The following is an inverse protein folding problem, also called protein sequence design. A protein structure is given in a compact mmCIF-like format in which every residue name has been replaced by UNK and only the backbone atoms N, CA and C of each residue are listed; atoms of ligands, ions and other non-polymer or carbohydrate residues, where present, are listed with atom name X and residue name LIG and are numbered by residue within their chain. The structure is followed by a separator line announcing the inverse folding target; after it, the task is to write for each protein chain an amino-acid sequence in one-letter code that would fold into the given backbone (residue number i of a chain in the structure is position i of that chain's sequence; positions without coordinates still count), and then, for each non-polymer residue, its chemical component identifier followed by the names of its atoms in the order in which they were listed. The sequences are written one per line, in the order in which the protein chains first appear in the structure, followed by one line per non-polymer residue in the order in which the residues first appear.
data_IF_308665477880
#
_entry.id   IF_308665477880
#
_cell.length_a   1.000
_cell.length_b   1.000
_cell.length_c   1.000
_cell.angle_alpha   90.00
_cell.angle_beta   90.00
_cell.angle_gamma   90.00
#
_symmetry.space_group_name_H-M   'P 1'
#
loop_
_entity.id
_entity.type
_entity.pdbx_description
1 polymer ?
#
# COMPACT_ATOMS: atom_id res chain seq x y z
N UNK A 1 -9.71 -2.82 18.74
CA UNK A 1 -9.18 -1.64 19.95
C UNK A 1 -10.06 -1.50 20.98
N UNK A 2 -10.41 -2.64 22.00
CA UNK A 2 -11.48 -2.63 22.78
C UNK A 2 -11.04 -1.37 24.03
N UNK A 3 -9.96 -1.57 24.64
CA UNK A 3 -8.70 -0.53 25.49
C UNK A 3 -9.04 0.69 25.24
N UNK A 4 -8.88 0.84 23.85
CA UNK A 4 -8.56 1.91 23.23
C UNK A 4 -7.22 2.92 23.29
N UNK A 5 -6.33 2.01 23.43
CA UNK A 5 -4.76 2.74 23.12
C UNK A 5 -4.27 2.83 22.04
N UNK A 6 -5.04 1.95 20.96
CA UNK A 6 -4.27 2.64 19.77
C UNK A 6 -3.92 1.19 18.87
N UNK A 7 -4.15 -0.01 19.54
CA UNK A 7 -3.41 -1.06 18.58
C UNK A 7 -4.69 -2.24 19.11
N UNK A 8 -4.46 -2.87 17.70
CA UNK A 8 -4.80 -3.74 17.40
C UNK A 8 -4.70 -5.24 18.09
N UNK A 9 -5.63 -5.95 19.25
CA UNK A 9 -5.29 -6.92 19.79
C UNK A 9 -6.32 -8.01 19.30
N UNK A 10 -6.01 -9.46 19.89
CA UNK A 10 -7.20 -10.78 19.65
C UNK A 10 -7.25 -11.14 18.61
N UNK A 11 -8.24 -11.45 17.95
CA UNK A 11 -8.53 -12.54 16.80
C UNK A 11 -9.18 -11.00 15.56
N UNK A 12 -8.17 -11.19 14.43
CA UNK A 12 -8.26 -9.87 13.59
C UNK A 12 -8.10 -10.97 12.08
N UNK A 13 -9.54 -11.03 11.47
CA UNK A 13 -9.97 -12.21 10.11
C UNK A 13 -9.26 -11.05 9.01
N UNK A 14 -8.70 -11.66 8.30
CA UNK A 14 -8.08 -10.80 7.16
C UNK A 14 -8.37 -11.80 5.83
N UNK A 15 -8.27 -10.95 4.52
CA UNK A 15 -8.10 -11.36 3.22
C UNK A 15 -7.23 -12.33 2.88
N UNK A 16 -6.28 -12.70 3.66
CA UNK A 16 -6.04 -14.45 3.36
C UNK A 16 -6.51 -15.53 4.19
N UNK A 17 -8.02 -15.22 4.39
CA UNK A 17 -9.03 -16.48 4.98
C UNK A 17 -8.52 -17.15 6.36
N UNK A 18 -7.80 -16.11 7.20
CA UNK A 18 -7.20 -16.87 8.34
C UNK A 18 -7.14 -15.38 9.69
N UNK A 19 -7.80 -16.06 10.49
CA UNK A 19 -7.64 -15.04 11.66
C UNK A 19 -6.71 -15.11 12.39
N UNK A 20 -5.26 -13.87 12.27
CA UNK A 20 -4.22 -13.45 12.85
C UNK A 20 -4.66 -12.92 14.46
N UNK A 21 -3.95 -13.82 15.58
CA UNK A 21 -3.78 -13.34 17.09
C UNK A 21 -3.13 -12.53 17.44
N UNK A 22 -3.57 -11.21 17.71
CA UNK A 22 -2.54 -10.19 18.19
C UNK A 22 -2.03 -9.11 17.26
N UNK A 23 -1.39 -8.05 17.97
CA UNK A 23 -0.90 -6.66 17.15
C UNK A 23 0.08 -7.54 15.81
N UNK A 24 -0.09 -7.24 14.92
CA UNK A 24 0.84 -7.83 13.15
C UNK A 24 0.70 -5.94 12.52
N UNK A 25 1.41 -6.07 11.38
CA UNK A 25 1.22 -5.08 10.32
C UNK A 25 0.50 -4.57 9.64
N UNK A 26 0.06 -5.92 9.31
CA UNK A 26 -0.67 -6.05 7.70
C UNK A 26 -2.44 -5.21 8.57
N UNK A 27 -2.89 -5.60 9.28
CA UNK A 27 -4.09 -4.89 10.08
C UNK A 27 -3.73 -3.54 11.03
N UNK A 28 -2.44 -3.65 12.00
CA UNK A 28 -2.04 -2.41 12.35
C UNK A 28 -2.25 -1.04 11.59
N UNK A 29 -1.59 -1.67 10.48
CA UNK A 29 -1.47 -0.46 9.51
C UNK A 29 -2.97 0.13 9.12
N UNK A 30 -3.85 -0.72 8.64
CA UNK A 30 -4.77 -0.21 8.14
C UNK A 30 -5.38 0.61 9.48
N UNK A 31 -5.66 -0.12 10.67
CA UNK A 31 -6.63 0.52 11.81
C UNK A 31 -5.29 2.35 11.71
N UNK A 32 -4.15 2.61 11.77
CA UNK A 32 -3.69 3.24 12.10
C UNK A 32 -4.14 4.68 10.24
N UNK A 33 -4.57 3.99 9.51
CA UNK A 33 -4.71 4.62 8.28
C UNK A 33 -6.10 4.80 8.41
N UNK A 34 -6.78 4.40 9.30
CA UNK A 34 -8.39 4.42 9.26
C UNK A 34 -8.61 5.60 10.64
N UNK A 35 -7.60 6.01 11.28
CA UNK A 35 -7.46 6.68 12.32
C UNK A 35 -7.17 8.04 11.85
N UNK A 36 -6.25 7.85 10.63
CA UNK A 36 -5.84 9.39 10.35
C UNK A 36 -6.93 10.01 9.68
N UNK A 37 -7.39 8.90 8.35
CA UNK A 37 -8.88 9.18 7.54
C UNK A 37 -9.92 9.93 8.48
N UNK A 38 -10.53 8.93 9.13
CA UNK A 38 -11.48 9.63 10.40
C UNK A 38 -11.30 10.60 10.45
N UNK A 39 -9.99 11.30 11.31
CA UNK A 39 -9.50 12.35 11.82
C UNK A 39 -9.67 13.45 11.12
N UNK A 40 -9.50 13.44 9.69
CA UNK A 40 -9.72 14.36 8.47
C UNK A 40 -10.74 14.83 7.94
N UNK A 41 -11.89 13.66 8.29
CA UNK A 41 -13.04 13.38 8.23
C UNK A 41 -13.81 14.91 9.25
N UNK A 42 -13.92 14.05 10.50
CA UNK A 42 -13.87 14.97 11.39
C UNK A 42 -13.43 16.17 11.22
N UNK A 43 -12.21 16.68 11.37
CA UNK A 43 -12.07 17.85 11.17
C UNK A 43 -13.23 18.59 9.79
N UNK A 44 -13.31 18.10 8.95
CA UNK A 44 -14.22 18.61 7.80
C UNK A 44 -15.68 18.76 7.92
N UNK A 45 -16.01 18.04 9.28
CA UNK A 45 -17.66 17.60 9.48
C UNK A 45 -17.33 18.38 11.24
N UNK A 46 -16.32 18.99 11.65
CA UNK A 46 -16.63 20.27 12.44
C UNK A 46 -16.71 19.35 13.76
N UNK A 47 -16.69 18.13 14.09
CA UNK A 47 -16.67 17.40 15.29
C UNK A 47 -15.27 16.97 15.48
N UNK A 48 -14.62 18.34 16.42
CA UNK A 48 -13.14 18.26 16.93
C UNK A 48 -12.58 17.26 17.89
N UNK A 49 -14.25 16.92 18.90
CA UNK A 49 -13.76 15.86 19.72
C UNK A 49 -12.89 14.39 19.18
N UNK A 50 -13.92 14.19 18.67
CA UNK A 50 -13.65 13.08 17.51
C UNK A 50 -12.10 13.20 16.90
N UNK A 51 -11.84 14.18 15.70
CA UNK A 51 -10.75 14.41 15.20
C UNK A 51 -9.72 14.22 16.43
N UNK A 52 -9.73 14.76 18.01
CA UNK A 52 -8.73 15.26 18.59
C UNK A 52 -8.72 13.84 18.90
N UNK A 53 -9.73 12.71 19.48
CA UNK A 53 -9.38 11.43 19.94
C UNK A 53 -8.80 10.16 18.89
N UNK A 54 -9.08 10.42 17.50
CA UNK A 54 -8.45 9.44 16.02
C UNK A 54 -6.82 10.13 16.35
N UNK A 55 -6.54 11.15 16.35
CA UNK A 55 -5.13 11.38 16.34
C UNK A 55 -4.37 11.04 17.79
N UNK A 56 -5.11 11.10 18.56
CA UNK A 56 -4.44 10.36 20.31
C UNK A 56 -4.62 8.91 20.20
N UNK A 57 -5.56 8.26 19.36
CA UNK A 57 -5.15 6.72 19.44
C UNK A 57 -4.41 6.45 18.12
N UNK A 58 -4.02 7.46 16.76
CA UNK A 58 -3.03 7.07 15.85
C UNK A 58 -1.71 7.14 16.21
N UNK A 59 -1.42 8.53 17.36
CA UNK A 59 0.39 8.90 17.42
C UNK A 59 0.21 7.37 18.71
N UNK A 60 -0.43 7.03 19.48
CA UNK A 60 -0.38 5.94 20.59
C UNK A 60 0.27 4.72 19.54
N UNK A 61 -0.85 4.33 18.92
CA UNK A 61 -0.23 3.03 17.81
C UNK A 61 0.27 2.54 17.27
N UNK A 62 0.87 3.81 16.12
CA UNK A 62 1.86 4.25 15.58
C UNK A 62 3.28 4.20 16.08
N UNK A 63 3.27 4.74 17.24
CA UNK A 63 4.50 4.44 18.04
C UNK A 63 4.62 3.27 19.15
N UNK A 64 3.71 2.44 19.57
CA UNK A 64 3.42 1.32 19.79
C UNK A 64 4.28 0.15 18.75
N UNK A 65 3.30 0.30 17.58
CA UNK A 65 3.78 -0.89 16.44
C UNK A 65 5.60 -0.32 15.87
N UNK A 66 6.20 0.76 15.92
CA UNK A 66 7.20 1.13 15.44
C UNK A 66 8.05 0.46 16.70
N UNK A 67 7.90 0.68 17.92
CA UNK A 67 8.87 0.02 18.94
C UNK A 67 8.51 -1.66 19.40
N UNK A 68 7.45 -2.30 19.36
CA UNK A 68 7.30 -3.22 19.69
C UNK A 68 7.37 -4.31 18.11
N UNK A 69 6.98 -4.03 17.23
CA UNK A 69 6.87 -5.13 15.99
C UNK A 69 7.65 -4.63 14.81
N UNK A 70 8.27 -3.39 14.81
CA UNK A 70 9.38 -3.48 13.96
C UNK A 70 11.05 -4.11 14.90
N UNK A 71 11.42 -5.29 14.06
CA UNK A 71 12.34 -6.15 14.17
C UNK A 71 14.17 -5.68 13.93
N UNK A 72 13.76 -4.52 13.04
CA UNK A 72 15.22 -3.80 12.27
C UNK A 72 15.14 -3.41 11.38
N UNK A 73 14.73 -4.68 10.76
CA UNK A 73 14.47 -4.84 9.07
C UNK A 73 13.25 -5.01 8.33
N UNK A 74 11.83 -5.22 9.41
CA UNK A 74 10.33 -4.83 8.88
C UNK A 74 9.89 -5.23 10.03
N UNK A 75 8.48 -5.42 10.08
CA UNK A 75 7.33 -5.29 11.28
C UNK A 75 7.34 -7.20 11.01
N UNK A 76 7.47 -7.79 12.60
CA UNK A 76 6.63 -8.62 12.98
C UNK A 76 5.17 -8.83 13.28
N UNK A 77 4.85 -10.04 13.18
CA UNK A 77 3.24 -10.19 13.89
C UNK A 77 3.64 -11.05 15.54
N UNK A 78 3.52 -10.47 16.16
CA UNK A 78 3.36 -10.65 17.70
C UNK A 78 2.34 -11.77 18.20
N UNK A 79 2.37 -13.42 18.01
CA UNK A 79 1.22 -13.74 18.02
C UNK A 79 1.14 -14.06 19.77
N UNK A 80 -0.35 -13.46 20.30
CA UNK A 80 -1.11 -13.58 21.49
C UNK A 80 -1.65 -14.68 21.57
N UNK A 81 -1.85 -15.49 23.04
CA UNK A 81 -1.88 -16.72 23.34
C UNK A 81 -3.48 -16.23 23.48
N UNK A 82 -4.00 -17.77 22.88
CA UNK A 82 -5.77 -17.56 22.33
C UNK A 82 -6.49 -18.05 23.54
N UNK A 83 -5.82 -17.66 25.10
CA UNK A 83 -6.62 -18.76 26.12
C UNK A 83 -7.79 -18.22 26.20
N UNK A 84 -8.04 -16.39 25.96
CA UNK A 84 -8.87 -15.58 25.53
C UNK A 84 -10.46 -15.99 24.30
N UNK A 85 -9.76 -17.28 23.23
CA UNK A 85 -10.48 -17.27 22.42
C UNK A 85 -11.09 -18.06 21.63
N UNK A 86 -12.11 -18.92 21.49
CA UNK A 86 -12.77 -19.93 21.04
C UNK A 86 -12.27 -20.35 19.58
N UNK A 87 -11.22 -21.44 19.90
CA UNK A 87 -10.60 -22.05 18.93
C UNK A 87 -11.20 -23.31 17.56
N UNK A 88 -10.87 -23.23 16.44
CA UNK A 88 -10.64 -24.25 16.10
C UNK A 88 -9.45 -25.08 16.03
N UNK A 89 -9.08 -25.96 17.02
CA UNK A 89 -7.97 -26.58 16.91
C UNK A 89 -7.77 -27.61 15.77
N UNK A 90 -6.66 -27.30 15.02
CA UNK A 90 -6.35 -28.31 13.99
C UNK A 90 -5.43 -29.01 14.43
N UNK A 91 -5.12 -30.78 14.28
CA UNK A 91 -4.64 -31.13 14.81
C UNK A 91 -2.95 -31.32 14.72
N UNK A 92 -2.12 -30.78 15.23
CA UNK A 92 -0.83 -30.96 14.86
C UNK A 92 -0.14 -29.23 15.21
N UNK A 93 -0.76 -28.57 15.84
CA UNK A 93 -0.79 -27.20 15.94
C UNK A 93 -0.12 -27.32 17.49
N UNK A 94 1.02 -26.54 17.97
CA UNK A 94 1.62 -26.14 19.11
C UNK A 94 0.41 -25.79 20.26
N UNK A 95 0.17 -26.76 20.94
CA UNK A 95 -1.24 -25.84 21.87
C UNK A 95 -0.97 -24.86 22.61
N UNK A 96 0.02 -23.82 22.24
CA UNK A 96 0.05 -22.54 22.76
C UNK A 96 0.31 -21.41 21.26
N UNK A 97 0.53 -22.25 20.24
CA UNK A 97 0.39 -20.99 18.73
C UNK A 97 -0.66 -21.55 18.61
N UNK A 98 -1.39 -20.83 18.14
CA UNK A 98 -2.67 -20.97 16.85
C UNK A 98 -2.14 -21.20 15.17
N UNK A 99 -2.52 -22.26 14.44
CA UNK A 99 -2.19 -22.38 13.41
C UNK A 99 -2.44 -21.33 12.52
N UNK A 100 -1.51 -21.56 11.22
CA UNK A 100 -1.74 -19.98 10.34
C UNK A 100 -1.55 -19.07 10.73
N UNK A 101 -0.58 -18.82 11.88
CA UNK A 101 -0.28 -17.65 11.81
C UNK A 101 0.96 -17.24 11.15
N UNK A 102 1.64 -15.94 11.17
CA UNK A 102 2.63 -15.02 10.38
C UNK A 102 4.18 -15.47 11.14
N UNK A 103 3.70 -14.41 12.49
CA UNK A 103 4.52 -14.81 12.99
C UNK A 103 5.93 -13.82 13.02
N UNK A 104 7.43 -13.85 13.24
CA UNK A 104 8.73 -13.53 12.35
C UNK A 104 8.43 -13.33 10.97
N UNK A 105 7.24 -13.51 9.87
CA UNK A 105 7.85 -13.50 8.68
C UNK A 105 7.75 -12.22 7.81
N UNK A 106 8.59 -12.09 6.71
CA UNK A 106 8.60 -10.99 5.63
C UNK A 106 6.93 -11.23 5.29
N UNK A 107 6.16 -10.23 5.30
CA UNK A 107 4.39 -10.71 4.50
C UNK A 107 4.95 -9.10 3.74
N UNK A 108 4.67 -9.67 2.46
CA UNK A 108 4.26 -8.75 0.92
C UNK A 108 3.85 -7.65 1.45
N UNK A 109 2.64 -7.51 2.09
CA UNK A 109 1.30 -6.55 1.88
C UNK A 109 1.44 -5.92 3.41
N UNK A 110 2.60 -6.40 4.08
CA UNK A 110 2.49 -5.66 5.98
C UNK A 110 2.03 -4.56 5.97
N UNK A 111 2.56 -3.43 4.72
CA UNK A 111 2.53 -2.09 4.71
C UNK A 111 1.51 -1.32 4.08
N UNK A 112 0.25 -2.56 4.11
CA UNK A 112 -0.81 -1.86 3.00
C UNK A 112 -1.66 -0.86 3.31
N UNK A 113 -1.89 -0.57 4.88
CA UNK A 113 -2.50 0.64 4.96
C UNK A 113 -1.55 2.00 4.79
N UNK A 114 0.02 1.68 5.10
CA UNK A 114 0.83 2.75 4.79
C UNK A 114 0.70 2.97 3.20
N UNK A 115 0.59 2.19 2.29
CA UNK A 115 0.22 2.19 0.72
C UNK A 115 -0.85 3.11 0.59
N UNK A 116 -2.12 3.00 1.53
CA UNK A 116 -3.11 3.50 0.84
C UNK A 116 -3.16 4.56 1.86
N UNK A 117 -2.26 5.20 2.35
CA UNK A 117 -2.53 6.56 3.26
C UNK A 117 -1.53 7.31 2.69
N UNK A 118 -0.14 6.79 2.07
CA UNK A 118 0.07 7.46 0.63
C UNK A 118 -0.75 8.11 -0.54
N UNK A 119 -1.40 7.59 -0.92
CA UNK A 119 -2.26 7.37 -2.12
C UNK A 119 -3.44 8.27 -1.74
N UNK A 120 -4.09 8.25 -0.83
CA UNK A 120 -4.79 9.28 0.27
C UNK A 120 -4.13 10.76 0.62
N UNK A 121 -2.73 10.61 0.47
CA UNK A 121 -1.98 12.17 1.06
C UNK A 121 -1.91 11.84 2.45
N UNK A 122 -2.78 11.25 3.36
CA UNK A 122 -2.36 10.98 4.68
C UNK A 122 -1.04 11.26 5.84
N UNK A 123 -0.34 10.71 4.53
CA UNK A 123 1.43 10.99 5.25
C UNK A 123 1.88 9.19 5.66
N UNK A 124 2.96 9.46 6.51
CA UNK A 124 3.42 8.43 7.07
C UNK A 124 2.58 7.88 8.23
N UNK A 125 2.33 6.68 8.33
CA UNK A 125 1.81 5.66 9.34
C UNK A 125 2.44 5.01 10.73
N UNK A 126 3.57 4.88 10.02
CA UNK A 126 4.87 5.06 11.44
C UNK A 126 5.83 5.25 10.94
N UNK A 127 7.04 5.21 11.72
CA UNK A 127 8.87 5.82 11.42
C UNK A 127 9.11 5.97 10.54
N UNK A 128 9.42 6.59 8.96
CA UNK A 128 9.61 6.45 8.00
C UNK A 128 10.73 6.12 7.70
N UNK A 129 12.13 5.47 8.25
CA UNK A 129 12.93 4.77 8.48
C UNK A 129 12.64 3.05 8.49
N UNK A 130 11.58 3.35 9.32
CA UNK A 130 11.13 1.69 9.87
C UNK A 130 10.74 1.49 8.01
N UNK A 131 9.38 2.08 7.80
CA UNK A 131 8.49 2.15 6.65
C UNK A 131 9.95 1.99 4.96
N UNK A 132 11.07 2.58 4.92
CA UNK A 132 11.95 2.65 4.11
C UNK A 132 12.73 1.08 3.62
N UNK A 133 13.28 0.93 5.13
CA UNK A 133 13.89 -0.56 5.71
C UNK A 133 13.10 -1.62 4.93
N UNK A 134 11.77 -1.36 6.08
CA UNK A 134 10.70 -2.71 5.67
C UNK A 134 10.48 -3.03 4.05
N UNK A 135 10.71 -1.75 3.13
CA UNK A 135 10.24 -1.95 1.30
C UNK A 135 11.45 -2.90 1.25
N UNK A 136 12.78 -2.08 1.50
CA UNK A 136 13.77 -3.08 1.48
C UNK A 136 13.77 -4.44 1.54
N UNK A 137 13.60 -5.01 2.81
CA UNK A 137 13.58 -6.00 3.43
C UNK A 137 12.38 -7.27 2.46
N UNK A 138 11.28 -6.48 2.26
CA UNK A 138 10.28 -7.29 1.14
C UNK A 138 11.08 -7.43 -0.58
N UNK A 139 11.60 -6.73 -0.41
CA UNK A 139 12.37 -6.85 -2.07
C UNK A 139 13.46 -7.50 -1.43
N UNK A 140 14.40 -7.78 -0.41
CA UNK A 140 15.91 -8.71 -0.37
C UNK A 140 15.28 -10.28 -0.09
N UNK A 141 13.65 -10.06 0.69
CA UNK A 141 13.38 -11.86 1.13
C UNK A 141 12.58 -12.14 0.11
N UNK A 142 11.13 -11.44 -0.26
CA UNK A 142 10.47 -12.24 -0.97
C UNK A 142 10.67 -12.00 -2.49
N UNK A 143 11.38 -11.25 -3.03
CA UNK A 143 11.82 -11.09 -4.31
C UNK A 143 12.44 -12.59 -5.27
N UNK A 144 11.89 -13.55 -6.20
CA UNK A 144 12.00 -14.47 -6.23
C UNK A 144 12.43 -13.99 -8.08
N UNK A 145 13.73 -14.40 -8.62
CA UNK A 145 14.22 -14.31 -10.07
C UNK A 145 13.81 -15.39 -10.77
N UNK A 146 13.49 -16.33 -10.40
CA UNK A 146 13.61 -17.14 -11.12
C UNK A 146 12.82 -18.65 -10.17
N UNK A 147 11.54 -19.21 -10.87
CA UNK A 147 10.38 -19.82 -9.52
C UNK A 147 10.72 -21.19 -10.11
N UNK A 148 11.68 -22.06 -10.67
CA UNK A 148 12.22 -23.39 -11.52
C UNK A 148 12.37 -24.23 -10.43
N UNK A 149 12.58 -23.84 -9.24
CA UNK A 149 13.13 -24.33 -8.31
C UNK A 149 12.04 -24.17 -6.77
N UNK A 150 11.05 -23.17 -7.25
CA UNK A 150 10.31 -22.87 -5.97
C UNK A 150 9.04 -23.93 -5.28
N UNK A 151 8.96 -24.46 -4.60
CA UNK A 151 8.17 -25.11 -3.73
C UNK A 151 6.83 -24.78 -3.58
N UNK A 152 5.72 -25.17 -4.30
CA UNK A 152 4.49 -24.32 -4.17
C UNK A 152 3.62 -25.33 -3.29
N UNK A 153 2.90 -24.77 -1.73
CA UNK A 153 2.24 -24.95 -0.89
C UNK A 153 0.77 -25.68 -1.06
N UNK A 154 0.02 -24.90 -2.32
CA UNK A 154 -0.95 -24.68 -3.00
C UNK A 154 -1.66 -24.27 -4.28
N UNK A 155 -1.57 -22.98 -4.65
CA UNK A 155 -1.50 -22.68 -5.74
C UNK A 155 -0.14 -21.95 -6.70
N UNK A 156 -0.08 -22.10 -7.83
CA UNK A 156 0.87 -21.62 -8.84
C UNK A 156 0.65 -20.60 -9.68
N UNK A 157 0.82 -19.31 -9.64
CA UNK A 157 0.87 -18.40 -10.25
C UNK A 157 1.76 -17.30 -11.23
N UNK A 158 2.87 -18.21 -10.55
CA UNK A 158 4.04 -18.07 -11.59
C UNK A 158 4.95 -19.09 -11.13
N UNK A 159 5.67 -19.62 -12.62
CA UNK A 159 6.09 -21.05 -12.84
C UNK A 159 7.48 -20.83 -13.80
N UNK A 160 7.83 -21.95 -13.70
CA UNK A 160 9.01 -21.87 -14.22
C UNK A 160 10.19 -20.80 -13.80
N UNK A 161 10.89 -19.99 -15.31
CA UNK A 161 11.96 -19.15 -14.63
C UNK A 161 11.03 -17.72 -14.53
N UNK A 162 9.96 -17.68 -14.01
CA UNK A 162 9.18 -16.84 -14.14
C UNK A 162 9.57 -15.88 -12.89
N UNK A 163 10.01 -14.16 -12.85
CA UNK A 163 9.95 -13.65 -11.14
C UNK A 163 8.71 -13.14 -10.98
N UNK A 164 8.71 -13.00 -9.27
CA UNK A 164 7.59 -12.01 -8.34
C UNK A 164 8.23 -12.57 -7.15
N UNK A 165 7.37 -11.43 -6.52
CA UNK A 165 7.21 -11.38 -4.82
C UNK A 165 6.25 -12.21 -4.18
N UNK A 166 7.26 -13.24 -3.13
CA UNK A 166 6.14 -14.07 -2.67
C UNK A 166 5.55 -13.83 -1.47
N UNK A 167 4.69 -14.10 -1.24
CA UNK A 167 3.18 -13.58 0.14
C UNK A 167 3.99 -13.35 0.76
N UNK A 168 5.10 -14.15 1.79
CA UNK A 168 5.81 -14.17 2.91
C UNK A 168 6.86 -14.89 2.38
N UNK A 169 8.37 -14.36 3.62
CA UNK A 169 9.45 -15.28 3.74
C UNK A 169 9.94 -14.85 5.26
N UNK A 170 10.58 -16.25 5.92
CA UNK A 170 10.85 -16.31 7.28
C UNK A 170 12.56 -16.07 7.50
N UNK A 171 13.23 -15.14 7.31
CA UNK A 171 14.55 -15.15 7.26
C UNK A 171 15.08 -15.09 9.36
N UNK A 172 14.07 -14.64 9.60
CA UNK A 172 14.61 -15.51 11.29
C UNK A 172 13.60 -16.51 11.46
N UNK A 173 13.43 -17.42 11.05
CA UNK A 173 12.88 -18.57 11.46
C UNK A 173 11.44 -18.53 11.36
N UNK A 174 10.48 -19.97 10.41
CA UNK A 174 9.09 -20.42 10.27
C UNK A 174 8.78 -21.13 11.35
N UNK A 175 6.98 -20.39 11.45
CA UNK A 175 6.22 -21.20 12.17
C UNK A 175 6.24 -22.96 11.57
N UNK A 176 5.55 -23.88 12.24
CA UNK A 176 5.60 -24.86 12.03
C UNK A 176 4.53 -24.98 11.23
N UNK A 177 3.38 -24.35 11.59
CA UNK A 177 2.41 -23.86 10.56
C UNK A 177 1.72 -22.87 10.27
N UNK A 178 2.15 -21.94 9.65
CA UNK A 178 2.30 -20.93 8.97
C UNK A 178 0.92 -20.69 7.98
N UNK A 179 0.62 -19.60 7.75
CA UNK A 179 -1.06 -18.92 7.35
C UNK A 179 -0.68 -20.08 5.61
N UNK A 180 -1.77 -20.65 4.84
CA UNK A 180 -1.42 -21.23 3.78
C UNK A 180 -1.31 -21.02 2.63
N UNK A 181 -1.62 -19.49 2.59
CA UNK A 181 -0.88 -18.97 1.10
C UNK A 181 0.60 -18.45 1.11
N UNK A 182 1.51 -18.81 2.33
CA UNK A 182 2.92 -18.12 2.39
C UNK A 182 3.49 -18.41 0.90
N UNK A 183 3.81 -19.31 0.50
CA UNK A 183 4.41 -19.96 -0.95
C UNK A 183 3.57 -19.30 -2.32
N UNK A 184 2.60 -18.81 -1.85
CA UNK A 184 2.19 -18.29 -3.15
C UNK A 184 2.58 -17.05 -3.92
N UNK A 185 2.24 -16.26 -5.26
CA UNK A 185 2.64 -14.97 -5.86
C UNK A 185 1.21 -14.22 -6.09
N UNK A 186 0.89 -13.39 -5.38
CA UNK A 186 -0.32 -12.88 -6.12
C UNK A 186 -0.19 -11.24 -6.48
N UNK A 187 -0.47 -11.53 -7.47
CA UNK A 187 -0.44 -10.18 -8.04
C UNK A 187 -0.68 -8.53 -7.67
N UNK A 188 -2.21 -8.72 -7.04
CA UNK A 188 -2.47 -7.55 -6.13
C UNK A 188 -1.79 -6.83 -5.20
N UNK A 189 -1.41 -8.02 -4.48
CA UNK A 189 -0.26 -7.94 -3.38
C UNK A 189 0.68 -7.45 -4.00
N UNK A 190 1.57 -7.63 -5.09
CA UNK A 190 3.08 -7.07 -5.60
C UNK A 190 2.71 -5.93 -6.06
N UNK A 191 1.66 -5.95 -6.62
CA UNK A 191 1.48 -4.50 -7.33
C UNK A 191 1.57 -3.16 -5.82
N UNK A 192 0.80 -3.67 -4.37
CA UNK A 192 1.02 -2.93 -2.88
C UNK A 192 2.27 -2.25 -2.73
N UNK A 193 3.08 -3.78 -2.52
CA UNK A 193 4.55 -3.18 -2.53
C UNK A 193 5.09 -2.39 -3.47
N UNK A 194 5.18 -2.75 -4.73
CA UNK A 194 5.70 -2.12 -5.71
C UNK A 194 5.70 -0.42 -5.27
N UNK A 195 4.20 0.19 -5.49
CA UNK A 195 3.76 1.13 -5.45
C UNK A 195 4.41 1.66 -3.85
N UNK A 196 4.30 1.41 -2.75
CA UNK A 196 4.58 1.41 -1.67
C UNK A 196 6.43 1.47 -1.71
N UNK A 197 7.33 0.89 -2.29
CA UNK A 197 8.34 1.14 -3.12
C UNK A 197 8.77 2.75 -4.20
N UNK A 198 7.84 2.95 -4.94
CA UNK A 198 7.87 4.13 -5.34
C UNK A 198 7.86 5.18 -4.41
N UNK A 199 6.77 5.59 -3.20
CA UNK A 199 6.70 6.27 -2.66
C UNK A 199 8.04 6.50 -1.41
N UNK A 200 8.79 5.70 -1.15
CA UNK A 200 9.95 5.56 -0.94
C UNK A 200 10.92 5.80 -1.65
N UNK A 201 11.11 6.37 -2.45
CA UNK A 201 12.43 6.19 -4.13
C UNK A 201 12.94 5.53 -4.20
N UNK A 202 12.50 4.16 -4.29
CA UNK A 202 12.81 2.98 -4.66
C UNK A 202 12.39 2.39 -5.79
N UNK A 203 12.33 3.30 -7.11
CA UNK A 203 11.55 3.71 -8.38
C UNK A 203 12.11 2.47 -9.30
N UNK A 204 13.60 2.06 -9.30
CA UNK A 204 13.78 0.35 -9.84
C UNK A 204 13.64 -0.51 -9.46
N UNK A 205 13.34 -0.85 -8.54
CA UNK A 205 13.21 -2.25 -7.79
C UNK A 205 11.74 -2.23 -7.64
N UNK A 206 10.61 -1.55 -7.45
CA UNK A 206 8.97 -0.92 -8.07
C UNK A 206 9.04 -1.36 -9.49
N UNK A 207 10.15 -0.88 -10.02
CA UNK A 207 9.97 -1.43 -11.66
C UNK A 207 10.35 -2.62 -12.03
N UNK A 208 10.85 -3.25 -11.17
CA UNK A 208 11.15 -4.47 -12.01
C UNK A 208 10.68 -5.38 -11.14
N UNK A 209 9.52 -5.24 -9.77
CA UNK A 209 8.47 -5.84 -9.76
C UNK A 209 7.29 -5.92 -10.49
N UNK A 210 7.18 -4.69 -11.27
CA UNK A 210 5.70 -4.61 -11.88
C UNK A 210 5.71 -5.19 -13.37
N UNK A 211 7.49 -4.96 -13.83
CA UNK A 211 7.84 -6.02 -15.37
C UNK A 211 7.31 -7.41 -14.88
N UNK A 212 8.13 -7.81 -13.92
CA UNK A 212 7.81 -9.33 -13.63
C UNK A 212 6.40 -9.38 -13.66
N UNK A 213 5.43 -8.89 -13.12
CA UNK A 213 3.81 -9.24 -13.27
C UNK A 213 3.63 -9.43 -14.67
N UNK A 214 3.94 -7.80 -15.15
CA UNK A 214 3.50 -8.03 -16.74
C UNK A 214 4.04 -8.56 -17.99
N UNK A 215 5.40 -9.26 -17.65
CA UNK A 215 6.32 -10.88 -18.65
C UNK A 215 5.83 -11.57 -17.87
N UNK A 216 4.69 -12.12 -16.83
CA UNK A 216 3.96 -13.05 -16.55
C UNK A 216 2.28 -12.85 -17.60
N UNK A 217 1.85 -11.60 -17.79
CA UNK A 217 0.73 -11.21 -18.45
C UNK A 217 1.06 -10.52 -19.40
N UNK A 218 1.74 -11.02 -20.45
CA UNK A 218 1.91 -10.29 -21.76
C UNK A 218 1.19 -10.04 -22.75
N UNK A 219 -0.02 -11.28 -22.77
CA UNK A 219 -0.80 -11.43 -23.81
C UNK A 219 -0.25 -12.64 -24.86
N UNK A 220 1.09 -12.80 -25.25
CA UNK A 220 1.46 -14.42 -25.44
C UNK A 220 1.31 -15.41 -24.37
N UNK A 221 1.96 -15.16 -23.16
CA UNK A 221 1.95 -16.68 -22.04
C UNK A 221 0.68 -16.46 -21.13
N UNK A 222 -0.08 -15.29 -20.80
CA UNK A 222 -1.00 -14.96 -20.14
C UNK A 222 -2.16 -13.85 -20.50
N UNK A 223 -3.07 -13.91 -20.87
CA UNK A 223 -4.63 -12.85 -20.91
C UNK A 223 -3.60 -11.82 -19.78
N UNK A 224 -3.38 -10.32 -20.28
CA UNK A 224 -3.06 -9.16 -19.75
C UNK A 224 -4.11 -8.71 -18.71
N UNK A 225 -5.55 -9.26 -19.59
CA UNK A 225 -6.64 -8.72 -18.82
C UNK A 225 -7.59 -9.72 -17.67
N UNK A 226 -6.71 -10.95 -17.02
CA UNK A 226 -6.81 -11.62 -16.13
C UNK A 226 -6.23 -12.20 -15.59
N UNK A 227 -5.84 -11.43 -14.58
CA UNK A 227 -4.62 -11.55 -13.52
C UNK A 227 -5.47 -12.40 -12.58
N UNK A 228 -4.93 -13.75 -12.15
CA UNK A 228 -5.70 -14.29 -11.02
C UNK A 228 -4.85 -14.64 -9.93
N UNK A 229 -5.79 -14.50 -8.49
CA UNK A 229 -5.14 -14.75 -7.62
C UNK A 229 -5.82 -15.77 -6.48
N UNK A 230 -6.97 -15.77 -6.31
CA UNK A 230 -8.05 -17.38 -5.90
C UNK A 230 -9.07 -17.65 -7.53
N UNK A 231 -9.26 -16.52 -8.44
CA UNK A 231 -9.78 -16.76 -9.15
C UNK A 231 -9.19 -15.59 -10.32
N UNK A 232 -9.75 -15.81 -11.75
CA UNK A 232 -9.95 -15.35 -12.59
C UNK A 232 -10.05 -13.64 -12.56
N UNK A 233 -9.50 -12.60 -13.16
CA UNK A 233 -9.73 -11.11 -13.14
C UNK A 233 -10.12 -10.71 -11.73
N UNK A 234 -8.97 -10.98 -10.82
CA UNK A 234 -9.47 -10.86 -9.23
C UNK A 234 -9.24 -9.29 -9.48
N UNK A 235 -9.73 -8.65 -8.47
CA UNK A 235 -10.33 -7.55 -8.51
C UNK A 235 -8.74 -6.72 -7.76
N UNK A 236 -8.16 -7.20 -6.64
CA UNK A 236 -6.64 -6.42 -6.50
C UNK A 236 -6.13 -6.21 -7.45
N UNK A 237 -5.45 -7.07 -8.25
CA UNK A 237 -4.75 -6.48 -9.03
C UNK A 237 -4.73 -4.67 -9.63
N UNK A 238 -6.22 -4.49 -9.59
CA UNK A 238 -6.32 -3.32 -9.85
C UNK A 238 -5.19 -2.15 -8.91
N UNK A 239 -4.93 -2.26 -7.80
CA UNK A 239 -4.03 -2.00 -7.31
C UNK A 239 -2.56 -1.07 -8.34
N UNK A 240 -2.66 -1.66 -9.63
CA UNK A 240 -1.59 -1.25 -10.36
C UNK A 240 -2.01 0.08 -10.85
N UNK A 241 -3.26 0.44 -10.76
CA UNK A 241 -3.37 1.64 -11.28
C UNK A 241 -2.66 3.01 -10.35
N UNK A 242 -2.47 2.47 -9.07
CA UNK A 242 -2.00 3.14 -8.23
C UNK A 242 -0.39 3.87 -8.47
N UNK A 243 0.15 3.10 -9.41
CA UNK A 243 1.51 2.92 -9.68
C UNK A 243 1.70 4.61 -10.76
N UNK A 244 0.72 4.59 -11.49
CA UNK A 244 0.20 5.75 -12.53
C UNK A 244 0.21 6.87 -11.03
N UNK A 245 -0.57 6.66 -10.40
CA UNK A 245 -0.52 7.95 -8.99
C UNK A 245 0.91 8.31 -8.54
N UNK A 246 1.55 7.23 -7.96
CA UNK A 246 2.95 7.08 -7.44
C UNK A 246 3.77 8.19 -8.12
N UNK A 247 3.85 7.68 -9.72
CA UNK A 247 5.16 8.07 -10.43
C UNK A 247 4.94 9.57 -10.94
N UNK A 248 3.30 9.19 -11.03
CA UNK A 248 3.10 11.12 -11.42
C UNK A 248 3.21 11.61 -10.12
N UNK A 249 3.88 11.58 -9.18
CA UNK A 249 3.47 12.54 -7.91
C UNK A 249 1.60 13.07 -7.53
N UNK A 250 0.85 12.16 -8.99
CA UNK A 250 -0.30 12.93 -8.52
C UNK A 250 -1.24 13.05 -7.30
N UNK A 251 -2.08 14.22 -6.47
CA UNK A 251 -2.52 13.87 -5.88
C UNK A 251 -3.71 15.36 -5.92
N UNK A 252 -4.89 15.17 -5.52
CA UNK A 252 -5.56 16.11 -5.94
C UNK A 252 -6.38 16.58 -4.43
N UNK A 253 -6.43 18.05 -3.83
CA UNK A 253 -7.45 18.41 -2.63
C UNK A 253 -8.85 18.97 -3.40
N UNK A 254 -9.65 18.60 -2.71
CA UNK A 254 -10.96 19.56 -3.25
C UNK A 254 -11.24 20.42 -2.52
N UNK A 255 -10.69 20.35 -0.81
CA UNK A 255 -10.75 20.82 -0.32
C UNK A 255 -10.13 22.26 0.16
N UNK A 256 -8.67 21.94 0.24
CA UNK A 256 -7.47 23.00 -0.82
C UNK A 256 -7.63 23.45 -1.61
N UNK A 257 -8.30 22.62 -2.67
CA UNK A 257 -7.95 23.51 -4.31
C UNK A 257 -6.81 23.23 -4.43
N UNK A 258 -5.94 22.23 -4.49
CA UNK A 258 -4.98 21.71 -4.63
C UNK A 258 -4.74 20.89 -5.82
N UNK A 259 -3.67 20.84 -6.36
CA UNK A 259 -3.40 19.67 -7.37
C UNK A 259 -1.67 19.54 -7.15
N UNK A 260 -1.22 18.53 -7.02
CA UNK A 260 0.22 18.13 -7.25
C UNK A 260 0.92 17.04 -8.26
N UNK A 261 1.64 17.25 -8.78
CA UNK A 261 2.49 16.42 -9.44
C UNK A 261 4.23 16.01 -9.08
N UNK A 262 4.48 15.39 -9.36
CA UNK A 262 6.36 15.13 -9.62
C UNK A 262 7.14 16.49 -10.12
N UNK A 263 8.27 16.78 -9.30
CA UNK A 263 8.74 17.69 -10.69
C UNK A 263 9.51 17.38 -11.60
N UNK A 264 9.65 16.06 -12.21
CA UNK A 264 10.43 15.19 -13.09
C UNK A 264 9.22 15.74 -14.24
N UNK A 265 10.43 15.46 -15.60
CA UNK A 265 9.52 16.42 -16.79
C UNK A 265 9.24 15.26 -17.11
N UNK A 266 8.18 15.57 -17.88
CA UNK A 266 7.35 14.97 -18.43
C UNK A 266 6.01 14.75 -19.11
N UNK A 267 4.68 14.10 -18.98
CA UNK A 267 3.30 14.47 -19.87
C UNK A 267 2.84 13.37 -18.63
N UNK A 268 1.76 13.53 -17.87
CA UNK A 268 1.16 12.61 -16.54
C UNK A 268 -0.55 13.24 -17.17
N UNK A 269 -1.19 12.16 -16.82
CA UNK A 269 -2.17 11.79 -17.05
C UNK A 269 -3.21 12.02 -15.60
N UNK A 270 -3.88 12.88 -15.21
CA UNK A 270 -4.81 13.00 -13.80
C UNK A 270 -6.06 13.10 -14.15
N UNK A 271 -7.08 12.37 -13.38
CA UNK A 271 -8.58 12.34 -13.00
C UNK A 271 -8.38 12.37 -11.52
N UNK A 272 -9.69 13.71 -10.99
CA UNK A 272 -10.43 13.36 -10.11
C UNK A 272 -12.04 13.28 -10.06
N UNK A 273 -12.26 12.38 -11.24
CA UNK A 273 -13.78 12.38 -10.79
C UNK A 273 -14.55 13.56 -11.49
N UNK A 274 -14.68 14.91 -11.38
CA UNK A 274 -15.39 15.81 -12.27
C UNK A 274 -14.69 15.91 -13.17
N UNK A 275 -13.03 16.17 -13.43
CA UNK A 275 -12.80 15.72 -14.88
C UNK A 275 -11.60 15.56 -14.98
N UNK A 276 -10.90 15.75 -15.96
CA UNK A 276 -9.87 14.69 -16.32
C UNK A 276 -8.77 15.55 -17.50
N UNK A 277 -7.24 15.19 -17.83
CA UNK A 277 -6.90 16.13 -18.55
C UNK A 277 -5.21 15.19 -18.19
N UNK A 278 -4.24 16.11 -18.94
CA UNK A 278 -2.95 16.04 -19.32
C UNK A 278 -2.18 17.78 -18.19
N UNK A 279 -1.28 17.17 -17.46
CA UNK A 279 -0.21 17.91 -17.03
C UNK A 279 1.36 17.79 -17.47
N UNK A 280 1.69 18.44 -18.76
CA UNK A 280 2.78 18.68 -19.14
C UNK A 280 3.99 19.21 -18.39
N UNK A 281 5.15 18.93 -17.72
CA UNK A 281 6.09 19.35 -16.94
C UNK A 281 7.33 19.43 -18.06
N UNK A 282 8.24 20.42 -17.74
CA UNK A 282 9.25 20.74 -18.49
C UNK A 282 10.11 21.46 -17.63
N UNK A 283 11.23 22.00 -17.70
CA UNK A 283 12.28 22.65 -16.87
C UNK A 283 11.44 24.18 -16.46
N UNK A 284 10.86 24.29 -15.73
CA UNK A 284 10.63 26.01 -14.97
C UNK A 284 9.14 25.92 -14.98
N UNK A 285 8.69 25.21 -16.01
CA UNK A 285 7.31 25.52 -16.24
C UNK A 285 6.35 23.84 -16.48
N UNK A 286 4.65 24.08 -16.19
CA UNK A 286 4.18 23.25 -16.14
C UNK A 286 2.55 23.64 -16.79
N UNK A 287 2.33 23.03 -17.93
CA UNK A 287 1.12 23.44 -18.63
C UNK A 287 -0.17 22.04 -18.16
N UNK A 288 -1.33 22.88 -17.68
CA UNK A 288 -2.32 21.98 -17.16
C UNK A 288 -2.95 21.76 -17.87
N UNK A 289 -4.10 20.84 -18.67
CA UNK A 289 -4.82 20.91 -19.97
C UNK A 289 -6.29 20.00 -19.62
N UNK A 290 -7.31 20.58 -19.25
CA UNK A 290 -8.31 19.86 -19.15
C UNK A 290 -8.69 19.30 -20.67
N UNK A 291 -9.12 18.16 -20.63
CA UNK A 291 -9.72 17.38 -21.82
C UNK A 291 -11.33 17.07 -21.81
N UNK A 292 -11.58 17.19 -20.65
CA UNK A 292 -12.93 16.63 -20.30
C UNK A 292 -13.68 16.98 -18.74
N UNK A 293 -14.87 17.59 -18.55
CA UNK A 293 -15.36 17.93 -17.08
C UNK A 293 -14.94 19.52 -16.74
N UNK A 294 -15.01 19.94 -15.97
CA UNK A 294 -14.29 21.12 -14.96
C UNK A 294 -13.57 20.78 -13.59
N UNK A 295 -12.46 21.35 -14.15
CA UNK A 295 -11.18 21.35 -12.39
C UNK A 295 -11.54 22.80 -12.06
N UNK A 296 -11.75 22.38 -10.96
CA UNK A 296 -11.68 24.02 -9.72
C UNK A 296 -10.46 23.66 -8.91
N UNK A 297 -9.81 25.15 -9.39
CA UNK A 297 -8.20 24.87 -8.60
C UNK A 297 -7.67 26.66 -8.51
N UNK A 298 -6.63 25.80 -7.47
CA UNK A 298 -6.26 27.66 -7.12
C UNK A 298 -4.49 27.39 -6.60
N UNK A 299 -4.28 26.33 -6.71
CA UNK A 299 -2.82 25.98 -6.47
C UNK A 299 -2.42 24.58 -7.33
N UNK A 300 -1.25 24.75 -7.72
CA UNK A 300 -0.56 23.94 -8.64
C UNK A 300 0.69 23.50 -8.03
N UNK A 301 0.83 22.41 -6.95
CA UNK A 301 2.15 22.12 -6.65
C UNK A 301 3.35 20.94 -7.25
N UNK A 302 4.43 21.57 -7.78
CA UNK A 302 5.21 20.59 -8.89
C UNK A 302 6.44 20.17 -7.76
N UNK A 303 6.62 19.03 -7.34
CA UNK A 303 7.87 18.69 -6.46
C UNK A 303 7.36 19.33 -5.11
N UNK A 304 8.28 20.12 -4.43
CA UNK A 304 8.19 21.07 -3.50
C UNK A 304 7.74 22.46 -3.70
N UNK A 305 7.43 22.72 -4.84
CA UNK A 305 7.43 24.15 -5.52
C UNK A 305 5.98 24.45 -5.30
N UNK A 306 5.29 25.41 -4.40
CA UNK A 306 3.47 25.76 -4.99
C UNK A 306 3.51 27.18 -5.43
N UNK A 307 2.89 27.03 -6.31
CA UNK A 307 2.44 28.12 -7.48
C UNK A 307 0.67 28.91 -7.23
N UNK A 308 0.48 29.73 -7.21
CA UNK A 308 -1.03 29.99 -7.24
C UNK A 308 -1.23 30.22 -8.82
N UNK A 309 -2.51 29.15 -9.18
CA UNK A 309 -3.21 29.50 -10.41
C UNK A 309 -3.65 30.94 -10.84
N UNK A 310 -3.74 31.39 -12.30
CA UNK A 310 -4.35 32.43 -12.47
C UNK A 310 -5.86 31.87 -12.38
N UNK A 311 -6.46 31.07 -12.89
CA UNK A 311 -7.94 30.95 -13.36
C UNK A 311 -8.18 29.82 -12.03
N UNK A 312 -9.24 30.07 -11.32
CA UNK A 312 -9.81 29.11 -10.37
C UNK A 312 -10.41 28.22 -10.87
N UNK A 313 -11.23 28.28 -12.61
CA UNK A 313 -11.91 27.56 -12.94
C UNK A 313 -10.88 27.27 -14.34
N UNK A 314 -10.84 25.84 -14.70
CA UNK A 314 -11.05 25.44 -16.17
C UNK A 314 -11.51 24.74 -16.57
N UNK A 315 -12.26 24.59 -17.75
CA UNK A 315 -13.20 23.73 -18.44
C UNK A 315 -12.55 22.86 -19.62
N UNK A 316 -13.05 22.16 -19.87
CA UNK A 316 -12.75 21.10 -21.46
C UNK A 316 -12.39 22.28 -22.71
N UNK A 317 -11.28 21.66 -22.85
CA UNK A 317 -10.20 22.14 -24.09
C UNK A 317 -9.43 23.49 -23.42
N UNK A 318 -9.77 23.73 -22.21
CA UNK A 318 -8.60 24.76 -21.81
C UNK A 318 -7.48 24.54 -21.47
N UNK A 319 -6.45 25.17 -21.00
CA UNK A 319 -4.95 24.90 -20.59
C UNK A 319 -4.50 26.10 -19.41
N UNK A 320 -3.72 25.87 -18.53
CA UNK A 320 -3.17 27.14 -18.24
C UNK A 320 -1.61 26.35 -17.90
N UNK A 321 -0.54 27.42 -17.98
CA UNK A 321 0.60 27.33 -18.16
C UNK A 321 1.17 27.98 -17.03
N UNK A 322 1.90 27.14 -15.89
CA UNK A 322 2.29 28.13 -14.64
C UNK A 322 3.70 28.02 -14.90
N UNK A 323 4.72 28.86 -14.25
CA UNK A 323 5.99 28.79 -14.07
C UNK A 323 6.69 29.31 -12.95
N UNK A 324 7.78 28.63 -12.42
CA UNK A 324 8.40 28.44 -11.36
C UNK A 324 9.64 29.09 -11.21
#
# INVERSE_FOLDING_TARGET
DGNQDGVMEGSQHNTMDVNYFGPNPQMGFWYMGALRAAEEMAWAMKDKSFAKKCRRLFEQGSRWMDEHLFNGEYYEHHITDPETFEFINMEGADDKIPAFQLGKGCLVDQLVGQYMAHICGLGYLGDKKHIHTTMESIMKYNYVSDFSRHFNNMRSYVMGEEAGLLMASWPKGRLEVPFPYFAEVMTGFEYCAAVGMIYEGMTDEALTCIRSIRDRFDGAKRNPFSEPECGHHYARSMASWASVIALSGFHYSAVDKQMQFTSAPGTYFWSNGYAWGMCRISDGEATLEVLRGTLGIERLRIGDVTVKTKKKQLTAGESETIKW
#
